data_IF_357144041167
#
_entry.id   IF_357144041167
#
_cell.length_a   1.000
_cell.length_b   1.000
_cell.length_c   1.000
_cell.angle_alpha   90.00
_cell.angle_beta   90.00
_cell.angle_gamma   90.00
#
_symmetry.space_group_name_H-M   'P 1'
#
loop_
_entity.id
_entity.type
_entity.pdbx_description
1 polymer ?
#
# COMPACT_ATOMS: atom_id res chain seq x y z
N UNK A 1 -11.39 7.89 -7.66
CA UNK A 1 -9.58 8.06 -6.96
C UNK A 1 -9.39 9.42 -7.93
N UNK A 2 -8.64 10.30 -7.38
CA UNK A 2 -7.44 10.73 -8.35
C UNK A 2 -6.35 9.75 -9.18
N UNK A 3 -6.30 8.32 -8.40
CA UNK A 3 -5.17 7.39 -8.75
C UNK A 3 -5.41 6.46 -9.48
N UNK A 4 -5.07 5.47 -10.82
CA UNK A 4 -5.88 4.07 -10.70
C UNK A 4 -6.62 4.23 -11.94
N UNK A 5 -7.20 2.53 -12.28
CA UNK A 5 -7.92 2.15 -12.86
C UNK A 5 -9.38 2.50 -12.46
N UNK A 6 -10.47 2.85 -12.79
CA UNK A 6 -12.23 2.90 -12.34
C UNK A 6 -13.00 2.96 -12.66
N UNK A 7 -14.06 3.01 -12.43
CA UNK A 7 -15.13 3.31 -13.15
C UNK A 7 -15.77 4.62 -12.65
N UNK A 8 -16.63 5.15 -13.59
CA UNK A 8 -17.75 6.22 -13.17
C UNK A 8 -19.01 6.03 -13.68
N UNK A 9 -19.69 6.73 -12.69
CA UNK A 9 -21.21 6.46 -13.22
C UNK A 9 -21.89 7.41 -13.00
N UNK A 10 -22.71 7.80 -13.79
CA UNK A 10 -23.60 9.19 -13.60
C UNK A 10 -25.44 8.62 -13.82
N UNK A 11 -26.44 8.74 -13.43
CA UNK A 11 -27.53 8.95 -13.40
C UNK A 11 -28.47 10.21 -13.41
N UNK A 12 -29.26 10.27 -14.39
CA UNK A 12 -30.52 11.26 -14.71
C UNK A 12 -31.58 10.75 -14.27
N UNK A 13 -33.02 11.42 -13.80
CA UNK A 13 -34.35 11.29 -13.83
C UNK A 13 -35.15 11.60 -14.79
N UNK A 14 -36.06 11.09 -15.57
CA UNK A 14 -37.18 11.69 -16.23
C UNK A 14 -37.17 12.43 -15.83
N UNK A 15 -38.15 13.35 -15.59
CA UNK A 15 -38.96 15.30 -14.80
C UNK A 15 -40.41 14.99 -15.40
N UNK A 16 -40.53 14.41 -16.99
CA UNK A 16 -41.64 14.01 -17.86
C UNK A 16 -42.03 12.78 -18.48
N UNK A 17 -42.75 12.49 -18.05
CA UNK A 17 -42.93 11.29 -18.59
C UNK A 17 -43.47 10.88 -20.39
N UNK A 18 -43.18 9.91 -21.14
CA UNK A 18 -43.97 10.00 -22.57
C UNK A 18 -45.43 10.10 -22.35
N UNK A 19 -45.79 11.01 -23.51
CA UNK A 19 -47.19 10.55 -23.84
C UNK A 19 -48.11 10.87 -24.97
N UNK A 20 -49.14 10.03 -25.42
CA UNK A 20 -49.59 10.06 -26.64
C UNK A 20 -48.73 9.26 -27.76
N UNK A 21 -48.14 8.59 -27.46
CA UNK A 21 -47.24 7.45 -28.00
C UNK A 21 -46.27 8.07 -27.78
N UNK A 22 -45.86 9.22 -27.50
CA UNK A 22 -44.14 9.54 -27.29
C UNK A 22 -43.26 8.46 -27.18
N UNK A 23 -41.99 8.98 -27.72
CA UNK A 23 -40.46 7.92 -27.92
C UNK A 23 -40.22 8.27 -26.40
N UNK A 24 -39.75 7.24 -25.43
CA UNK A 24 -39.16 6.90 -24.33
C UNK A 24 -37.65 7.82 -24.64
N UNK A 25 -37.32 7.94 -22.92
CA UNK A 25 -36.15 8.98 -22.90
C UNK A 25 -34.75 8.24 -23.63
N UNK A 26 -33.47 8.44 -24.09
CA UNK A 26 -32.37 7.60 -24.15
C UNK A 26 -31.98 7.14 -22.58
N UNK A 27 -31.22 6.54 -22.59
CA UNK A 27 -30.22 6.21 -21.93
C UNK A 27 -30.62 6.78 -20.79
N UNK A 28 -30.68 6.57 -19.56
CA UNK A 28 -30.60 7.26 -18.07
C UNK A 28 -29.27 7.13 -16.86
N UNK A 29 -28.50 5.77 -17.47
CA UNK A 29 -27.88 5.92 -16.51
C UNK A 29 -26.40 6.05 -17.86
N UNK A 30 -25.23 6.31 -17.13
CA UNK A 30 -23.84 6.49 -18.14
C UNK A 30 -22.89 5.34 -16.97
N UNK A 31 -22.06 4.70 -17.98
CA UNK A 31 -20.60 4.47 -17.36
C UNK A 31 -19.71 4.42 -18.10
N UNK A 32 -18.38 4.81 -17.79
CA UNK A 32 -16.79 4.57 -18.29
C UNK A 32 -16.15 4.20 -17.45
N UNK A 33 -15.46 3.84 -17.97
CA UNK A 33 -13.89 3.69 -17.46
C UNK A 33 -13.11 4.68 -17.29
N UNK A 34 -12.40 5.22 -16.17
CA UNK A 34 -11.65 6.23 -15.48
C UNK A 34 -9.93 5.48 -15.13
N UNK A 35 -8.84 6.96 -15.50
CA UNK A 35 -7.98 6.84 -14.93
C UNK A 35 -7.23 7.52 -14.41
N UNK A 36 -6.52 7.74 -13.10
CA UNK A 36 -6.49 8.87 -12.54
C UNK A 36 -4.98 8.60 -12.78
N UNK A 37 -4.78 10.02 -13.27
CA UNK A 37 -2.50 9.41 -13.49
C UNK A 37 -2.37 10.65 -12.69
N UNK A 38 -2.65 11.21 -11.76
CA UNK A 38 -1.75 12.31 -11.19
C UNK A 38 -0.75 12.00 -10.23
N UNK A 39 0.87 12.86 -10.50
CA UNK A 39 1.77 12.61 -10.12
C UNK A 39 2.00 12.07 -9.12
N UNK A 40 1.19 12.62 -7.97
CA UNK A 40 1.15 11.83 -6.24
C UNK A 40 1.20 10.56 -6.75
N UNK A 41 0.15 9.71 -7.57
CA UNK A 41 -0.47 8.57 -7.41
C UNK A 41 1.04 7.65 -7.92
N UNK A 42 2.16 8.43 -8.13
CA UNK A 42 3.57 7.30 -8.64
C UNK A 42 3.62 6.21 -7.72
N UNK A 43 3.38 6.77 -5.91
CA UNK A 43 3.62 5.92 -5.08
C UNK A 43 2.40 4.99 -4.76
N UNK A 44 0.88 5.41 -5.35
CA UNK A 44 0.35 4.43 -5.26
C UNK A 44 0.18 3.25 -6.07
N UNK A 45 1.05 3.59 -7.17
CA UNK A 45 1.03 2.00 -8.13
C UNK A 45 2.21 1.31 -7.59
N UNK A 46 2.93 1.48 -6.19
CA UNK A 46 4.31 0.86 -5.95
C UNK A 46 3.54 -0.07 -5.46
N UNK A 47 4.49 -1.73 -5.27
CA UNK A 47 3.86 -2.51 -4.98
C UNK A 47 5.07 -2.96 -3.65
N UNK A 48 4.58 -2.86 -2.20
CA UNK A 48 5.23 -2.79 -1.39
C UNK A 48 6.42 -4.03 -0.95
N UNK A 49 7.46 -4.17 -0.91
CA UNK A 49 8.12 -5.73 -0.54
C UNK A 49 8.26 -5.55 0.98
N UNK A 50 8.23 -6.52 1.75
CA UNK A 50 8.10 -6.65 3.17
C UNK A 50 8.89 -8.18 3.61
N UNK A 51 9.63 -7.78 4.83
CA UNK A 51 10.24 -9.14 5.59
C UNK A 51 9.27 -8.58 7.15
N UNK A 52 9.97 -10.08 7.63
CA UNK A 52 9.55 -9.66 9.46
C UNK A 52 10.55 -8.78 9.56
N UNK A 53 10.40 -8.03 10.80
CA UNK A 53 10.72 -7.61 11.66
C UNK A 53 12.77 -8.49 12.91
N UNK A 54 11.97 -9.88 12.56
CA UNK A 54 13.50 -10.67 12.62
C UNK A 54 14.55 -10.25 11.58
N UNK A 55 14.43 -9.87 10.66
CA UNK A 55 15.50 -9.32 9.50
C UNK A 55 16.23 -7.87 9.59
N UNK A 56 15.57 -7.51 11.23
CA UNK A 56 15.94 -6.11 10.78
C UNK A 56 17.55 -6.02 11.41
N UNK A 57 18.67 -5.72 10.63
CA UNK A 57 19.64 -5.48 11.01
C UNK A 57 19.90 -4.12 11.86
N UNK A 58 20.18 -5.09 12.96
CA UNK A 58 21.20 -3.77 14.08
C UNK A 58 23.05 -3.47 13.36
N UNK A 59 23.01 -2.10 13.71
CA UNK A 59 24.17 -1.47 13.31
C UNK A 59 25.51 -2.32 13.91
N UNK A 60 25.27 -3.66 14.76
CA UNK A 60 26.19 -3.81 15.44
C UNK A 60 26.61 -5.55 14.66
N UNK A 61 26.36 -5.67 13.18
CA UNK A 61 26.27 -6.69 12.41
C UNK A 61 27.77 -6.83 12.36
N UNK A 62 28.87 -8.03 12.75
CA UNK A 62 29.94 -8.40 12.48
C UNK A 62 30.45 -8.44 11.13
N UNK A 63 29.52 -9.05 10.36
CA UNK A 63 29.80 -9.41 8.78
C UNK A 63 29.47 -8.09 7.83
N UNK A 64 29.35 -6.78 8.69
CA UNK A 64 29.45 -5.24 7.96
C UNK A 64 30.81 -4.99 7.41
N UNK A 65 31.20 -4.93 6.62
CA UNK A 65 32.66 -4.85 6.07
C UNK A 65 33.02 -3.32 6.22
N UNK A 66 33.69 -2.45 7.21
CA UNK A 66 34.33 -1.15 6.83
C UNK A 66 34.18 -0.30 6.46
N UNK A 67 34.61 -0.88 4.92
CA UNK A 67 34.85 0.13 3.79
C UNK A 67 33.64 -0.04 2.82
N UNK A 68 32.91 -0.12 3.67
CA UNK A 68 30.89 0.53 2.55
C UNK A 68 30.25 1.62 3.08
N UNK A 69 30.79 1.68 4.69
CA UNK A 69 30.47 3.08 4.83
C UNK A 69 30.74 4.31 4.30
N UNK A 70 29.59 5.03 4.01
CA UNK A 70 29.35 6.28 3.65
C UNK A 70 27.83 6.76 2.89
N UNK A 71 26.80 5.54 3.12
CA UNK A 71 25.89 6.48 3.07
C UNK A 71 25.07 7.38 3.86
N UNK A 72 24.66 8.11 4.20
CA UNK A 72 24.39 8.93 4.95
C UNK A 72 23.01 8.38 5.78
N UNK A 73 23.20 8.14 7.20
CA UNK A 73 22.33 7.67 7.88
C UNK A 73 21.04 7.85 7.98
N UNK A 74 20.69 7.57 7.43
CA UNK A 74 18.65 8.55 7.65
C UNK A 74 18.25 7.90 8.70
N UNK A 75 17.47 8.95 9.53
CA UNK A 75 16.44 8.20 10.68
C UNK A 75 15.02 7.22 9.86
N UNK A 76 14.83 6.15 10.77
CA UNK A 76 14.35 5.36 10.27
C UNK A 76 13.07 5.81 10.72
N UNK A 77 11.83 5.67 9.91
CA UNK A 77 10.41 5.81 10.14
C UNK A 77 9.38 4.81 10.00
N UNK A 78 8.56 5.03 10.89
CA UNK A 78 7.07 4.11 11.03
C UNK A 78 6.05 4.68 10.10
N UNK A 79 5.43 3.46 8.90
CA UNK A 79 3.95 3.44 8.54
C UNK A 79 3.16 2.37 9.67
N UNK A 80 2.32 3.25 9.28
CA UNK A 80 0.70 1.82 10.07
C UNK A 80 0.04 1.68 9.03
N UNK A 81 0.07 0.86 8.86
CA UNK A 81 -0.85 -0.36 7.49
C UNK A 81 -2.11 -1.10 7.84
N UNK A 82 -3.30 -0.83 7.50
CA UNK A 82 -4.26 -1.36 7.66
C UNK A 82 -4.14 -2.30 7.02
N UNK A 83 -4.34 -3.65 6.65
CA UNK A 83 -4.57 -4.78 5.95
C UNK A 83 -5.73 -4.93 5.76
N UNK A 84 -6.21 -4.59 4.19
CA UNK A 84 -7.96 -4.98 3.53
C UNK A 84 -7.63 -6.45 2.94
N UNK A 85 -6.68 -7.04 2.18
CA UNK A 85 -6.47 -7.94 1.79
C UNK A 85 -5.25 -8.48 2.14
N UNK A 86 -5.35 -9.99 2.23
CA UNK A 86 -4.34 -10.90 2.40
C UNK A 86 -4.59 -12.16 1.91
N UNK A 87 -3.78 -13.07 0.87
CA UNK A 87 -3.72 -14.16 0.07
C UNK A 87 -3.92 -15.40 1.12
N UNK A 88 -4.86 -16.44 0.68
CA UNK A 88 -4.24 -17.41 1.42
C UNK A 88 -2.94 -18.29 1.82
N UNK A 89 -2.03 -18.01 0.96
CA UNK A 89 -0.73 -18.44 1.26
C UNK A 89 0.05 -17.79 2.29
N UNK A 90 -0.51 -16.53 2.89
CA UNK A 90 0.21 -15.77 4.10
C UNK A 90 -0.10 -16.69 5.78
N UNK A 91 -1.01 -17.68 5.53
CA UNK A 91 -1.18 -18.78 6.83
C UNK A 91 0.41 -19.76 6.66
N UNK A 92 1.07 -19.98 5.47
CA UNK A 92 1.87 -21.13 5.62
C UNK A 92 3.56 -20.39 6.59
N UNK A 93 3.67 -18.91 6.55
CA UNK A 93 4.68 -19.05 7.69
C UNK A 93 4.05 -18.39 8.76
N UNK A 94 4.51 -18.92 9.90
CA UNK A 94 3.60 -18.25 11.61
C UNK A 94 4.35 -16.47 11.33
N UNK A 95 4.83 -15.79 10.99
CA UNK A 95 5.54 -14.41 10.49
C UNK A 95 4.03 -13.92 10.07
N UNK A 96 4.13 -14.62 8.96
CA UNK A 96 3.02 -13.94 8.11
C UNK A 96 1.39 -13.86 8.00
N UNK A 97 1.48 -15.10 9.38
CA UNK A 97 -0.28 -15.91 9.20
C UNK A 97 -1.14 -14.51 10.16
N UNK A 98 -0.27 -13.83 10.81
CA UNK A 98 -0.94 -12.39 11.35
C UNK A 98 -1.13 -11.57 9.99
N UNK A 99 -0.88 -11.37 9.13
CA UNK A 99 -1.34 -10.61 7.68
C UNK A 99 -2.91 -10.60 7.64
N UNK A 100 -3.58 -10.64 8.68
CA UNK A 100 -5.08 -11.18 8.41
C UNK A 100 -5.93 -9.58 8.19
N UNK A 101 -7.11 -9.67 7.91
CA UNK A 101 -7.93 -8.57 7.45
C UNK A 101 -8.45 -7.30 8.70
N UNK A 102 -8.48 -6.42 8.11
CA UNK A 102 -8.91 -5.07 9.34
C UNK A 102 -7.20 -5.25 10.58
N UNK A 103 -6.18 -5.73 10.18
CA UNK A 103 -5.38 -5.53 11.33
C UNK A 103 -3.91 -4.86 10.93
N UNK A 104 -3.80 -3.63 11.89
CA UNK A 104 -2.81 -2.72 11.89
C UNK A 104 -1.42 -3.33 11.99
N UNK A 105 -1.00 -2.77 10.48
CA UNK A 105 0.57 -3.51 10.74
C UNK A 105 1.66 -2.07 10.85
N UNK A 106 2.34 -2.33 11.98
CA UNK A 106 3.32 -1.37 11.48
C UNK A 106 4.83 -1.96 11.05
N UNK A 107 4.75 -0.90 9.81
CA UNK A 107 5.55 -1.27 8.80
C UNK A 107 7.32 -0.47 8.76
N UNK A 108 8.48 -0.95 9.15
CA UNK A 108 9.30 -0.16 9.30
C UNK A 108 10.01 0.05 7.95
N UNK A 109 10.31 1.55 7.74
CA UNK A 109 11.23 2.36 6.63
C UNK A 109 12.96 2.63 7.21
N UNK A 110 13.78 1.49 6.85
CA UNK A 110 14.85 1.77 7.28
C UNK A 110 15.70 2.63 5.79
N UNK A 111 17.33 3.46 6.39
CA UNK A 111 17.91 3.66 5.63
C UNK A 111 18.28 3.17 4.41
N UNK A 112 18.65 1.95 4.86
CA UNK A 112 19.46 1.13 3.45
C UNK A 112 17.89 1.29 2.68
N UNK A 113 16.62 0.77 3.01
CA UNK A 113 15.31 0.73 2.21
C UNK A 113 15.11 2.24 1.44
N UNK A 114 15.34 2.96 1.85
CA UNK A 114 14.91 4.50 1.17
C UNK A 114 15.73 4.59 0.14
N UNK A 115 15.09 5.35 -1.06
CA UNK A 115 15.09 6.09 -2.06
C UNK A 115 15.67 7.73 -1.84
N UNK A 116 16.25 7.90 -2.72
CA UNK A 116 17.01 9.53 -2.76
C UNK A 116 15.57 10.38 -2.44
N UNK A 117 14.72 10.29 -2.21
CA UNK A 117 13.28 10.89 -1.40
C UNK A 117 12.90 10.73 0.46
N UNK A 118 13.61 10.07 0.53
CA UNK A 118 13.67 9.54 2.05
C UNK A 118 12.76 8.81 2.45
N UNK A 119 11.73 8.07 1.45
CA UNK A 119 10.69 7.05 1.22
C UNK A 119 11.43 5.43 0.76
N UNK A 120 10.40 4.74 1.49
CA UNK A 120 10.38 3.38 1.37
C UNK A 120 9.57 3.10 -0.50
N UNK A 121 10.22 2.39 -0.96
CA UNK A 121 8.99 1.56 -2.18
C UNK A 121 7.70 1.19 -1.76
N UNK A 122 6.98 1.85 -2.04
CA UNK A 122 5.05 0.92 -1.51
C UNK A 122 4.64 1.73 -0.14
N UNK A 123 5.28 2.52 0.49
CA UNK A 123 5.52 3.22 2.11
C UNK A 123 3.69 3.52 1.43
N UNK A 124 3.73 4.15 0.40
CA UNK A 124 1.70 4.22 0.10
C UNK A 124 1.55 5.90 0.56
N UNK A 125 -0.17 5.98 0.32
CA UNK A 125 -0.45 7.60 0.33
C UNK A 125 -1.68 7.37 1.51
N UNK A 126 -1.76 8.43 2.09
CA UNK A 126 -2.73 8.09 2.99
C UNK A 126 -4.43 7.74 2.16
N UNK A 127 -4.95 7.21 2.42
CA UNK A 127 -6.31 6.78 2.47
C UNK A 127 -6.41 6.40 1.13
N UNK A 128 -5.35 5.68 0.63
CA UNK A 128 -5.38 5.02 -0.89
C UNK A 128 -5.06 3.21 -0.77
N UNK A 129 -6.01 2.48 -1.87
CA UNK A 129 -5.28 0.99 -1.33
C UNK A 129 -4.11 1.12 -2.29
N UNK A 130 -3.15 0.43 -1.46
CA UNK A 130 -1.91 0.09 -2.26
C UNK A 130 -1.62 -1.60 -2.01
N UNK A 131 -0.47 -2.14 -2.71
CA UNK A 131 -0.38 -3.51 -2.79
C UNK A 131 0.95 -3.93 -1.91
N UNK A 132 1.07 -5.45 -1.41
CA UNK A 132 2.28 -5.66 -1.25
C UNK A 132 2.64 -7.23 -0.93
N UNK A 133 4.22 -7.29 -0.82
CA UNK A 133 4.05 -8.71 -1.35
C UNK A 133 5.35 -9.31 -0.10
N UNK A 134 5.39 -10.61 0.39
CA UNK A 134 6.04 -10.88 1.54
C UNK A 134 7.35 -11.91 1.01
N UNK A 135 8.52 -11.22 0.91
CA UNK A 135 9.98 -11.78 0.49
C UNK A 135 10.36 -13.22 0.80
N UNK A 136 9.58 -13.85 2.08
CA UNK A 136 10.25 -14.50 2.23
C UNK A 136 8.88 -15.59 2.85
N UNK A 137 7.86 -14.87 2.24
CA UNK A 137 6.37 -16.21 2.57
C UNK A 137 6.00 -16.35 0.97
N UNK A 138 6.78 -17.02 0.09
CA UNK A 138 6.18 -17.18 -1.43
C UNK A 138 4.60 -17.01 -1.54
N UNK A 139 4.07 -16.61 -2.46
CA UNK A 139 2.66 -16.72 -2.84
C UNK A 139 2.00 -15.73 -1.88
N UNK A 140 2.36 -15.14 -0.16
CA UNK A 140 1.45 -13.92 0.90
C UNK A 140 1.68 -13.14 -0.13
N UNK A 141 0.49 -12.23 -0.21
CA UNK A 141 0.58 -10.91 -0.81
C UNK A 141 -0.65 -10.35 -0.86
N UNK A 142 -1.11 -8.86 -0.78
CA UNK A 142 -2.69 -8.38 -0.26
C UNK A 142 -2.30 -7.18 -0.74
N UNK A 143 -3.06 -6.60 -0.04
CA UNK A 143 -3.38 -4.84 0.19
C UNK A 143 -3.68 -4.25 1.49
N UNK A 144 -2.87 -3.16 1.57
CA UNK A 144 -3.49 -2.42 2.76
C UNK A 144 -3.92 -0.90 2.24
N UNK A 145 -3.99 -0.22 3.09
CA UNK A 145 -4.24 1.43 3.46
C UNK A 145 -3.39 1.88 4.69
N UNK A 146 -2.69 3.10 3.92
CA UNK A 146 -2.04 3.60 5.04
C UNK A 146 -3.00 4.38 5.87
N UNK A 147 -2.94 4.43 7.52
CA UNK A 147 -3.45 5.37 8.15
C UNK A 147 -3.02 6.01 9.02
N UNK A 148 -1.38 6.25 9.28
CA UNK A 148 -0.58 6.89 9.63
C UNK A 148 0.92 6.66 9.31
N UNK A 149 1.90 7.51 10.05
CA UNK A 149 3.34 7.45 9.74
C UNK A 149 4.07 8.54 11.02
N UNK A 150 5.37 7.80 11.70
CA UNK A 150 5.81 8.40 12.46
C UNK A 150 7.53 8.49 12.46
N UNK A 151 7.94 9.60 12.36
CA UNK A 151 9.21 9.95 12.24
C UNK A 151 10.12 8.96 13.40
N UNK A 152 8.86 8.95 14.71
CA UNK A 152 10.17 8.04 15.88
C UNK A 152 9.36 7.43 15.66
N UNK A 153 10.67 6.17 14.79
CA UNK A 153 9.83 4.43 15.06
C UNK A 153 10.59 3.76 15.73
N UNK A 154 8.93 3.65 16.11
CA UNK A 154 9.20 2.42 17.69
C UNK A 154 7.65 1.36 17.27
N UNK A 155 8.02 0.25 16.53
CA UNK A 155 7.01 -0.68 16.17
C UNK A 155 7.28 -1.47 17.37
N UNK A 156 6.03 -2.42 17.33
CA UNK A 156 5.77 -3.78 18.41
C UNK A 156 6.01 -4.65 17.92
N UNK A 157 6.30 -6.14 18.55
CA UNK A 157 6.83 -6.84 17.90
C UNK A 157 5.53 -7.63 16.94
N UNK A 158 6.41 -8.89 16.10
CA UNK A 158 5.43 -9.23 14.63
C UNK A 158 5.29 -7.84 13.76
N UNK A 159 6.06 -6.79 13.84
CA UNK A 159 6.44 -5.71 12.69
C UNK A 159 6.57 -6.44 11.59
N UNK A 160 6.65 -5.34 10.36
CA UNK A 160 7.65 -6.23 9.52
C UNK A 160 8.41 -4.88 8.71
N UNK A 161 9.33 -5.01 8.04
CA UNK A 161 10.29 -3.96 7.75
C UNK A 161 10.34 -3.67 6.08
N UNK A 162 10.00 -2.57 5.28
CA UNK A 162 10.54 -2.21 4.09
C UNK A 162 11.63 -2.81 3.16
N UNK A 163 11.74 -3.16 2.34
CA UNK A 163 13.05 -3.69 1.33
C UNK A 163 13.21 -3.54 0.06
#
# INVERSE_FOLDING_TARGET
SPCGVGTKERSRQVSVPPRNGGTPCPDLKQRRGCFGNNVICNTAKEVAKILPDSFKRNFKDPWRRPHMLMKEERDSYCVYMRVKLASAACKLKLWSAQLVRERLVCAECQSDAMSKSDRCAGDGLENTRTFWTAASAPGCHGAWVRELSSEHCKCPPFSVLFV
#
